data_IF_840816831927
#
_entry.id   IF_840816831927
#
_cell.length_a   1.000
_cell.length_b   1.000
_cell.length_c   1.000
_cell.angle_alpha   90.00
_cell.angle_beta   90.00
_cell.angle_gamma   90.00
#
_symmetry.space_group_name_H-M   'P 1'
#
loop_
_entity.id
_entity.type
_entity.pdbx_description
1 polymer ?
#
# COMPACT_ATOMS: atom_id res chain seq x y z
N UNK A 1 -22.25 -4.34 55.04
CA UNK A 1 -21.36 -4.00 55.02
C UNK A 1 -20.42 -4.71 54.10
N UNK A 2 -19.99 -4.05 52.96
CA UNK A 2 -18.85 -4.14 52.10
C UNK A 2 -19.41 -5.04 51.19
N UNK A 3 -20.64 -5.05 49.93
CA UNK A 3 -19.81 -5.22 48.67
C UNK A 3 -18.90 -5.33 48.15
N UNK A 4 -18.29 -6.61 47.74
CA UNK A 4 -16.54 -6.83 47.02
C UNK A 4 -17.32 -6.95 45.70
N UNK A 5 -17.51 -5.50 44.88
CA UNK A 5 -17.04 -6.02 43.10
C UNK A 5 -16.30 -6.17 42.41
N UNK A 6 -16.23 -7.37 42.27
CA UNK A 6 -14.71 -7.59 40.98
C UNK A 6 -14.76 -6.86 40.28
N UNK A 7 -14.27 -5.77 39.49
CA UNK A 7 -14.05 -5.27 38.52
C UNK A 7 -13.24 -6.25 37.47
N UNK A 8 -13.38 -6.83 36.93
CA UNK A 8 -13.16 -7.76 35.39
C UNK A 8 -12.18 -6.83 34.93
N UNK A 9 -10.83 -6.27 34.42
CA UNK A 9 -10.64 -5.61 33.95
C UNK A 9 -10.09 -6.72 32.34
N UNK A 10 -11.13 -6.28 31.57
CA UNK A 10 -11.28 -6.97 30.34
C UNK A 10 -10.40 -5.91 29.69
N UNK A 11 -8.97 -6.16 29.41
CA UNK A 11 -8.33 -5.79 28.59
C UNK A 11 -8.53 -6.47 27.30
N UNK A 12 -9.81 -5.50 26.28
CA UNK A 12 -9.49 -5.69 24.97
C UNK A 12 -8.19 -5.01 24.30
N UNK A 13 -7.32 -6.15 24.08
CA UNK A 13 -6.33 -6.28 23.14
C UNK A 13 -6.72 -5.97 21.58
N UNK A 14 -6.85 -4.67 21.77
CA UNK A 14 -7.24 -4.03 20.37
C UNK A 14 -6.26 -4.18 19.30
N UNK A 15 -6.01 -5.34 18.90
CA UNK A 15 -4.46 -5.73 18.08
C UNK A 15 -5.28 -5.25 16.73
N UNK A 16 -4.70 -3.79 16.35
CA UNK A 16 -4.34 -3.23 15.30
C UNK A 16 -3.48 -3.86 14.55
N UNK A 17 -4.27 -4.51 13.33
CA UNK A 17 -3.19 -5.32 12.31
C UNK A 17 -2.77 -4.34 11.85
N UNK A 18 -1.27 -4.05 11.92
CA UNK A 18 -0.13 -3.21 11.29
C UNK A 18 -0.45 -3.73 9.83
N UNK A 19 0.02 -3.37 8.62
CA UNK A 19 0.09 -3.38 6.91
C UNK A 19 1.17 -4.38 7.57
N UNK A 20 1.25 -5.42 7.57
CA UNK A 20 2.45 -6.12 6.76
C UNK A 20 2.78 -5.69 5.45
N UNK A 21 3.77 -5.19 5.25
CA UNK A 21 4.23 -5.29 3.79
C UNK A 21 4.25 -6.28 3.15
N UNK A 22 3.61 -5.80 2.06
CA UNK A 22 3.29 -7.49 1.39
C UNK A 22 4.39 -8.03 0.51
N UNK A 23 5.55 -7.06 0.04
CA UNK A 23 6.90 -7.41 0.12
C UNK A 23 7.55 -5.87 -0.40
N UNK A 24 8.55 -6.35 -1.14
CA UNK A 24 9.64 -5.37 -1.43
C UNK A 24 10.76 -6.00 -2.31
N UNK A 25 10.99 -7.42 -3.17
CA UNK A 25 11.74 -7.86 -3.53
C UNK A 25 11.15 -8.49 -5.27
N UNK A 26 11.35 -8.48 -5.81
CA UNK A 26 11.47 -9.47 -7.27
C UNK A 26 10.55 -10.56 -7.67
N UNK A 27 9.66 -10.39 -6.52
CA UNK A 27 8.30 -11.15 -6.54
C UNK A 27 6.97 -10.62 -7.83
N UNK A 28 6.61 -11.99 -8.30
CA UNK A 28 5.55 -12.19 -9.40
C UNK A 28 4.11 -11.97 -8.37
N UNK A 29 3.41 -10.74 -8.54
CA UNK A 29 2.28 -10.36 -7.56
C UNK A 29 1.53 -10.25 -8.64
N UNK A 30 0.09 -11.40 -8.51
CA UNK A 30 -1.31 -11.87 -8.83
C UNK A 30 -2.02 -11.08 -9.10
N UNK A 31 -2.10 -10.23 -10.03
CA UNK A 31 -3.54 -9.04 -10.02
C UNK A 31 -4.59 -9.41 -10.70
N UNK A 32 -5.83 -8.40 -10.61
CA UNK A 32 -7.26 -8.70 -11.71
C UNK A 32 -6.59 -8.65 -12.92
N UNK A 33 -5.37 -7.83 -13.31
CA UNK A 33 -4.80 -7.50 -15.11
C UNK A 33 -4.01 -8.63 -15.00
N UNK A 34 -3.66 -9.84 -14.60
CA UNK A 34 -2.47 -10.37 -14.64
C UNK A 34 -1.11 -10.17 -13.38
N UNK A 35 -0.19 -10.73 -14.17
CA UNK A 35 1.16 -10.56 -13.15
C UNK A 35 2.03 -10.07 -13.18
N UNK A 36 1.92 -8.86 -12.35
CA UNK A 36 2.92 -7.27 -12.44
C UNK A 36 4.42 -8.58 -11.72
N UNK A 37 4.73 -7.75 -12.21
CA UNK A 37 6.73 -7.61 -11.60
C UNK A 37 7.49 -6.54 -11.36
N UNK A 38 8.08 -6.30 -10.74
CA UNK A 38 9.11 -5.35 -9.99
C UNK A 38 10.26 -6.00 -9.81
N UNK A 39 11.24 -5.20 -11.33
CA UNK A 39 12.51 -5.97 -11.51
C UNK A 39 13.80 -4.78 -11.11
N UNK A 40 14.61 -5.09 -10.48
CA UNK A 40 15.64 -3.94 -10.26
C UNK A 40 16.47 -4.10 -11.81
N UNK A 41 16.64 -2.63 -12.49
CA UNK A 41 17.64 -2.64 -13.48
C UNK A 41 18.82 -2.76 -12.95
N UNK A 42 19.49 -2.97 -14.32
CA UNK A 42 21.28 -3.07 -14.30
C UNK A 42 21.11 -1.74 -14.61
N UNK A 43 22.42 -1.22 -13.41
CA UNK A 43 22.89 0.28 -13.65
C UNK A 43 23.93 0.47 -14.85
N UNK A 44 24.07 -0.37 -15.41
CA UNK A 44 24.82 -0.49 -16.35
C UNK A 44 24.92 0.63 -17.62
N UNK A 45 22.98 1.03 -18.03
CA UNK A 45 22.80 1.52 -18.93
C UNK A 45 22.52 3.11 -18.19
N UNK A 46 23.28 4.11 -19.38
CA UNK A 46 22.70 5.77 -18.58
C UNK A 46 21.28 5.85 -19.35
N UNK A 47 20.26 5.35 -18.42
CA UNK A 47 18.60 5.69 -18.89
C UNK A 47 18.27 7.18 -18.10
N UNK A 48 17.25 7.28 -18.07
CA UNK A 48 16.41 8.26 -17.59
C UNK A 48 16.52 8.42 -16.02
N UNK A 49 16.90 7.47 -15.32
CA UNK A 49 17.17 7.36 -13.93
C UNK A 49 16.30 6.22 -12.99
N UNK A 50 15.46 5.70 -13.68
CA UNK A 50 15.29 4.75 -13.47
C UNK A 50 15.53 3.11 -12.56
N UNK A 51 14.79 3.19 -11.50
CA UNK A 51 15.98 2.10 -10.77
C UNK A 51 15.17 0.72 -11.14
N UNK A 52 14.03 0.71 -10.95
CA UNK A 52 13.33 -0.41 -10.86
C UNK A 52 12.43 -0.51 -12.24
N UNK A 53 12.60 -1.57 -13.40
CA UNK A 53 10.91 -1.50 -14.40
C UNK A 53 9.75 -2.71 -13.49
N UNK A 54 8.75 -1.70 -13.33
CA UNK A 54 7.74 -2.44 -13.54
C UNK A 54 6.55 -2.86 -14.49
N UNK A 55 6.60 -4.50 -14.57
CA UNK A 55 6.24 -5.32 -15.56
C UNK A 55 4.69 -5.75 -15.32
N UNK A 56 3.60 -5.39 -16.41
CA UNK A 56 2.24 -6.22 -16.28
C UNK A 56 2.62 -7.03 -17.45
N UNK A 57 2.12 -8.44 -17.23
CA UNK A 57 2.46 -9.91 -18.39
C UNK A 57 3.59 -9.54 -18.68
N UNK A 58 4.75 -9.08 -18.14
CA UNK A 58 6.05 -8.64 -18.95
C UNK A 58 6.14 -8.01 -19.82
N UNK A 59 5.10 -6.63 -19.81
CA UNK A 59 5.10 -5.44 -20.60
C UNK A 59 5.79 -4.68 -19.90
N UNK A 60 6.19 -3.57 -20.12
CA UNK A 60 6.44 -2.51 -19.38
C UNK A 60 5.24 -1.83 -19.20
N UNK A 61 5.32 -1.03 -17.87
CA UNK A 61 3.90 -1.02 -17.61
C UNK A 61 4.29 0.75 -16.47
N UNK A 62 4.92 0.35 -16.10
CA UNK A 62 5.88 1.70 -14.80
C UNK A 62 6.81 1.42 -14.64
N UNK A 63 7.73 3.11 -13.79
CA UNK A 63 9.48 2.65 -13.79
C UNK A 63 9.04 3.38 -12.44
N UNK A 64 10.18 2.88 -11.53
CA UNK A 64 10.40 3.08 -9.60
C UNK A 64 11.41 4.31 -10.22
N UNK A 65 11.67 5.18 -9.64
CA UNK A 65 12.96 6.18 -9.60
C UNK A 65 13.90 5.62 -8.30
N UNK A 66 12.74 4.91 -6.99
CA UNK A 66 13.65 4.89 -5.64
C UNK A 66 14.61 3.98 -5.67
N UNK A 67 15.65 3.97 -4.45
CA UNK A 67 16.60 3.15 -4.45
C UNK A 67 15.69 2.13 -3.93
N UNK A 68 14.93 1.71 -3.27
CA UNK A 68 14.08 0.57 -2.68
C UNK A 68 12.59 1.12 -2.91
N UNK A 69 11.70 0.17 -3.00
CA UNK A 69 10.86 -0.03 -2.67
C UNK A 69 9.38 -0.68 -1.96
N UNK A 70 8.07 -0.65 -1.12
CA UNK A 70 7.93 -1.42 -0.17
C UNK A 70 6.29 -1.56 -0.99
N UNK A 71 5.71 -2.40 -0.78
CA UNK A 71 4.13 -2.53 -1.24
C UNK A 71 3.16 -3.18 -1.01
N UNK A 72 1.72 -2.43 -0.94
CA UNK A 72 1.09 -3.40 0.13
C UNK A 72 -0.52 -3.52 -1.05
N UNK A 73 -0.67 -4.71 -1.31
CA UNK A 73 -2.09 -5.46 -2.02
C UNK A 73 -3.11 -5.28 -0.95
N UNK A 74 -4.46 -5.28 -1.62
CA UNK A 74 -5.45 -5.00 -0.92
C UNK A 74 -5.85 -6.72 -0.52
N UNK A 75 -6.20 -6.98 0.19
CA UNK A 75 -5.87 -8.19 0.81
C UNK A 75 -7.30 -9.06 0.78
N UNK A 76 -7.98 -8.90 0.12
CA UNK A 76 -9.15 -9.26 -0.63
C UNK A 76 -9.22 -11.15 -1.23
N UNK A 77 -8.37 -10.92 -1.74
CA UNK A 77 -8.20 -12.04 -3.09
C UNK A 77 -6.93 -12.82 -3.00
N UNK A 78 -6.79 -14.07 -3.58
CA UNK A 78 -5.66 -14.41 -4.19
C UNK A 78 -4.89 -13.67 -5.41
N UNK A 79 -5.55 -12.86 -5.46
CA UNK A 79 -5.29 -11.49 -7.08
C UNK A 79 -5.47 -10.30 -6.42
N UNK A 80 -4.39 -9.46 -6.32
CA UNK A 80 -4.58 -8.18 -5.84
C UNK A 80 -5.28 -7.09 -7.13
N UNK A 81 -6.41 -6.44 -6.56
CA UNK A 81 -7.23 -5.48 -7.77
C UNK A 81 -6.57 -4.22 -7.24
N UNK A 82 -5.81 -3.85 -6.59
CA UNK A 82 -5.24 -2.43 -6.19
C UNK A 82 -3.86 -2.75 -5.51
N UNK A 83 -3.30 -1.76 -5.71
CA UNK A 83 -1.60 -2.02 -4.61
C UNK A 83 -0.90 -0.23 -4.53
N UNK A 84 -0.87 -0.05 -3.14
CA UNK A 84 -0.24 1.01 -2.95
C UNK A 84 1.52 0.16 -3.08
N UNK A 85 2.27 1.68 -3.90
CA UNK A 85 3.46 1.03 -3.84
C UNK A 85 4.25 2.49 -2.82
N UNK A 86 5.34 2.34 -2.27
CA UNK A 86 6.22 3.49 -1.82
C UNK A 86 7.40 3.26 -2.36
N UNK A 87 8.12 4.65 -3.57
CA UNK A 87 9.07 4.57 -4.09
C UNK A 87 10.10 5.51 -3.37
N UNK A 88 10.77 5.38 -2.89
CA UNK A 88 11.97 5.87 -1.70
C UNK A 88 12.91 6.13 -2.59
N UNK A 89 12.99 7.32 -3.33
CA UNK A 89 14.05 8.06 -4.17
C UNK A 89 15.34 8.65 -3.01
N UNK A 90 15.15 8.89 -1.87
CA UNK A 90 15.87 9.84 -1.16
C UNK A 90 16.35 8.34 -0.43
N UNK A 91 15.87 6.98 -0.01
CA UNK A 91 16.01 5.97 0.61
C UNK A 91 14.77 6.87 1.63
N UNK A 92 15.31 5.34 2.64
CA UNK A 92 14.06 6.17 3.67
C UNK A 92 14.64 6.72 4.88
N UNK A 93 15.06 7.05 4.70
CA UNK A 93 15.60 9.02 5.52
C UNK A 93 14.59 9.55 5.00
N UNK A 94 13.83 9.67 3.55
CA UNK A 94 13.27 10.82 3.23
C UNK A 94 11.32 9.95 3.32
N UNK A 95 10.32 10.99 3.24
CA UNK A 95 9.42 10.12 2.78
C UNK A 95 9.15 9.49 1.22
N UNK A 96 8.67 8.94 1.42
CA UNK A 96 8.39 8.21 -0.39
C UNK A 96 7.45 9.06 -1.28
N UNK A 97 7.54 8.39 -2.57
CA UNK A 97 6.51 8.92 -3.68
C UNK A 97 5.68 7.95 -3.52
N UNK A 98 4.21 8.06 -3.27
CA UNK A 98 3.16 7.41 -2.74
C UNK A 98 2.85 7.02 -4.55
N UNK A 99 2.43 5.86 -5.10
CA UNK A 99 2.14 5.42 -6.21
C UNK A 99 0.85 4.67 -5.69
N UNK A 100 -0.62 4.33 -6.44
CA UNK A 100 -1.58 3.71 -6.30
C UNK A 100 -1.84 3.00 -7.91
N UNK A 101 -1.52 1.73 -8.32
CA UNK A 101 -2.11 0.82 -9.02
C UNK A 101 -3.22 0.21 -9.16
N UNK A 102 -3.65 0.61 -10.08
CA UNK A 102 -5.51 0.21 -9.89
C UNK A 102 -5.95 -0.67 -11.45
N UNK A 103 -6.30 -1.83 -10.46
CA UNK A 103 -6.45 -2.87 -12.04
C UNK A 103 -8.00 -3.08 -11.71
N UNK A 104 -9.11 -2.56 -11.41
CA UNK A 104 -10.28 -2.89 -11.42
C UNK A 104 -10.96 -2.38 -12.75
N UNK A 105 -10.31 -1.27 -13.56
CA UNK A 105 -10.80 -1.08 -14.97
C UNK A 105 -10.33 -2.15 -16.26
N UNK A 106 -11.23 -1.59 -16.88
CA UNK A 106 -10.47 -2.11 -18.68
C UNK A 106 -8.74 -2.17 -18.83
N UNK A 107 -8.47 -0.48 -18.22
CA UNK A 107 -7.48 -0.64 -18.53
C UNK A 107 -6.35 -0.41 -17.25
N UNK A 108 -5.43 -1.19 -16.91
CA UNK A 108 -5.02 -0.70 -15.67
C UNK A 108 -4.12 0.20 -15.43
N UNK A 109 -4.32 1.17 -14.44
CA UNK A 109 -3.30 2.65 -14.51
C UNK A 109 -2.56 2.76 -13.18
N UNK A 110 -1.78 3.80 -13.22
CA UNK A 110 -1.00 4.37 -12.22
C UNK A 110 -1.51 5.37 -11.50
N UNK A 111 -1.92 5.63 -10.77
CA UNK A 111 -1.74 7.29 -9.93
C UNK A 111 -0.82 7.91 -9.26
N UNK A 112 -0.42 8.75 -9.17
CA UNK A 112 0.36 9.33 -8.22
C UNK A 112 -0.38 10.28 -7.21
N UNK A 113 -0.09 9.38 -5.99
CA UNK A 113 -1.09 10.00 -4.91
C UNK A 113 -0.33 11.14 -4.00
N UNK A 114 1.21 10.60 -3.81
CA UNK A 114 1.72 12.36 -3.32
C UNK A 114 2.80 11.87 -3.59
N UNK A 115 3.72 13.06 -3.90
CA UNK A 115 4.89 13.13 -4.18
C UNK A 115 5.90 12.77 -2.68
N UNK A 116 5.46 12.83 -1.54
CA UNK A 116 6.22 12.92 -0.50
C UNK A 116 5.20 12.86 0.40
N UNK A 117 4.56 11.40 1.35
CA UNK A 117 4.24 10.98 2.21
C UNK A 117 4.28 9.64 2.97
N UNK A 118 5.07 9.69 4.74
CA UNK A 118 5.42 8.34 4.96
C UNK A 118 3.66 7.67 5.53
N UNK A 119 3.47 6.75 5.13
CA UNK A 119 2.56 5.90 5.84
C UNK A 119 2.66 4.97 6.87
N UNK A 120 1.89 5.45 7.70
CA UNK A 120 1.80 4.33 8.84
C UNK A 120 1.03 3.27 8.59
N UNK A 121 0.11 3.37 8.31
CA UNK A 121 -1.21 2.11 7.87
C UNK A 121 -2.04 2.47 6.39
N UNK A 122 -1.81 1.35 5.43
CA UNK A 122 -3.07 1.55 4.52
C UNK A 122 -4.26 0.63 5.35
N UNK A 123 -4.89 1.16 4.97
CA UNK A 123 -6.90 0.36 4.89
C UNK A 123 -7.49 0.85 3.79
N UNK A 124 -8.08 -1.15 3.25
CA UNK A 124 -8.74 -1.04 2.42
C UNK A 124 -10.51 -1.08 2.38
N UNK A 125 -11.09 -0.19 1.62
CA UNK A 125 -12.38 -0.42 1.16
C UNK A 125 -12.86 -0.95 -0.27
N UNK A 126 -14.32 -1.25 -0.34
CA UNK A 126 -14.61 -1.49 -1.85
C UNK A 126 -14.15 -0.66 -3.01
N UNK A 127 -14.42 0.58 -2.43
CA UNK A 127 -14.16 1.64 -3.36
C UNK A 127 -13.26 2.90 -3.18
N UNK A 128 -12.25 2.62 -2.32
CA UNK A 128 -10.82 3.65 -2.11
C UNK A 128 -10.22 2.85 -1.13
N UNK A 129 -8.99 3.34 -1.01
CA UNK A 129 -8.42 2.90 -0.27
C UNK A 129 -8.21 4.71 0.67
N UNK A 130 -7.85 4.17 2.54
CA UNK A 130 -7.40 5.17 3.40
C UNK A 130 -5.76 5.06 3.81
N UNK A 131 -5.09 6.30 3.95
CA UNK A 131 -3.50 6.23 4.74
C UNK A 131 -3.53 6.87 5.48
N UNK A 132 -3.27 6.18 6.49
CA UNK A 132 -2.73 7.05 7.87
C UNK A 132 -1.08 7.66 7.88
N UNK A 133 -1.01 8.86 8.05
CA UNK A 133 0.09 9.47 8.11
C UNK A 133 -0.08 10.61 9.65
N UNK A 134 0.68 10.58 9.94
CA UNK A 134 1.25 11.70 11.50
C UNK A 134 -0.21 11.71 12.27
N UNK A 135 -0.72 10.40 12.29
CA UNK A 135 -1.81 10.18 13.58
C UNK A 135 -3.16 10.58 12.41
N UNK A 136 -3.23 10.75 10.82
CA UNK A 136 -4.34 11.72 10.45
C UNK A 136 -4.62 10.54 9.47
N UNK A 137 -5.93 10.41 9.05
CA UNK A 137 -6.34 9.28 8.15
C UNK A 137 -6.89 9.78 6.56
N UNK A 138 -6.62 9.91 5.79
CA UNK A 138 -6.86 10.18 4.24
C UNK A 138 -7.37 9.42 3.50
N UNK A 139 -8.23 9.05 2.71
CA UNK A 139 -8.86 8.81 1.68
C UNK A 139 -8.54 9.02 0.24
N UNK A 140 -8.03 8.74 -0.75
CA UNK A 140 -7.31 8.53 -1.60
C UNK A 140 -8.71 8.76 -2.85
N UNK A 141 -9.06 9.87 -3.08
CA UNK A 141 -10.29 9.96 -4.50
C UNK A 141 -9.60 10.36 -5.27
N UNK A 142 -9.49 9.33 -6.71
CA UNK A 142 -9.28 9.48 -8.17
C UNK A 142 -7.99 9.98 -8.24
N UNK A 143 -7.73 11.70 -7.84
CA UNK A 143 -6.50 12.35 -7.80
C UNK A 143 -5.81 13.07 -6.98
N UNK A 144 -6.54 13.19 -5.56
CA UNK A 144 -5.87 13.67 -4.05
C UNK A 144 -6.19 12.99 -3.26
N UNK A 145 -6.12 13.35 -2.18
CA UNK A 145 -6.02 12.72 -0.59
C UNK A 145 -6.68 13.97 -0.11
N UNK A 146 -7.92 13.12 0.68
CA UNK A 146 -8.95 13.93 1.29
C UNK A 146 -8.79 13.53 2.69
N UNK A 147 -8.58 14.62 4.11
CA UNK A 147 -8.98 14.06 5.21
C UNK A 147 -9.80 13.17 5.48
N UNK A 148 -9.93 11.85 5.80
CA UNK A 148 -11.10 11.49 6.05
C UNK A 148 -10.94 10.40 7.37
N UNK A 149 -11.44 10.27 7.95
CA UNK A 149 -11.46 8.74 8.95
C UNK A 149 -11.84 7.75 8.32
N UNK A 150 -11.27 6.08 8.25
CA UNK A 150 -11.81 5.13 7.39
C UNK A 150 -13.32 4.92 8.40
N UNK A 151 -14.02 3.78 7.71
CA UNK A 151 -14.80 3.69 8.46
C UNK A 151 -14.68 2.44 9.43
N UNK A 152 -15.66 2.45 10.47
CA UNK A 152 -15.14 1.37 11.92
C UNK A 152 -14.38 0.14 12.06
N UNK A 153 -15.04 -0.59 10.44
CA UNK A 153 -14.95 -1.36 9.54
C UNK A 153 -13.30 -1.48 8.66
N UNK A 154 -12.55 -1.07 9.10
CA UNK A 154 -11.39 -1.02 8.47
C UNK A 154 -10.91 -2.06 8.52
N UNK A 155 -10.89 -3.31 7.54
CA UNK A 155 -11.18 -4.94 7.69
C UNK A 155 -9.72 -5.58 8.19
N UNK A 156 -9.36 -5.49 9.60
CA UNK A 156 -8.20 -6.04 9.63
C UNK A 156 -8.84 -7.48 10.32
N UNK A 157 -9.73 -8.19 9.32
CA UNK A 157 -9.91 -9.70 8.97
C UNK A 157 -9.48 -10.12 8.00
N UNK A 158 -8.21 -10.44 7.92
CA UNK A 158 -7.54 -11.80 6.60
C UNK A 158 -6.59 -12.35 7.66
N UNK A 159 -7.06 -13.01 8.79
CA UNK A 159 -6.31 -14.36 8.98
C UNK A 159 -7.29 -15.26 9.27
N UNK A 160 -7.36 -16.48 8.60
CA UNK A 160 -7.40 -17.60 9.28
C UNK A 160 -6.30 -18.95 8.77
#
# INVERSE_FOLDING_TARGET
>A
MKKLVLFVCLTMSFSCLFAQTSGSSGESIATAAGFLTITKLNSSKPGDGGAFAVRLNGKDFDVLYGVKYVYFADVKKEVASRIIVEDYIGGFSTPPVLLLYDFLGKTPRVFNVSDSLDVAQVCWSTKSVFLQSNDRWYEFRGTHLVRRQPAKNCDSRGQS
#
